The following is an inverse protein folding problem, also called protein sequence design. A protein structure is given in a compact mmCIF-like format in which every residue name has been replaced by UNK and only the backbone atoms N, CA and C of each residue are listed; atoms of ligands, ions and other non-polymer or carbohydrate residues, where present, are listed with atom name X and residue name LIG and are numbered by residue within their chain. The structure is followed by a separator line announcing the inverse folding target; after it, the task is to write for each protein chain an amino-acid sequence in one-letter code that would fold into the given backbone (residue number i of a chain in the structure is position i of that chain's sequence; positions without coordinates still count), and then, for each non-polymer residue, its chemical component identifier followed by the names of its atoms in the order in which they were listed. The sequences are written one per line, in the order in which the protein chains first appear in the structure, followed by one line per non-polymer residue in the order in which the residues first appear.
data_IF_453430436626
#
_entry.id   IF_453430436626
#
_cell.length_a   1.000
_cell.length_b   1.000
_cell.length_c   1.000
_cell.angle_alpha   90.00
_cell.angle_beta   90.00
_cell.angle_gamma   90.00
#
_symmetry.space_group_name_H-M   'P 1'
#
loop_
_entity.id
_entity.type
_entity.pdbx_description
1 polymer ?
#
# COMPACT_ATOMS: atom_id res chain seq x y z
N UNK A 1 32.73 -44.85 -28.85
CA UNK A 1 31.74 -43.89 -29.25
C UNK A 1 31.53 -43.01 -28.52
N UNK A 2 30.78 -41.54 -28.73
CA UNK A 2 31.02 -40.11 -28.67
C UNK A 2 29.16 -40.39 -27.92
N UNK A 3 28.61 -39.57 -27.25
CA UNK A 3 27.61 -39.57 -26.33
C UNK A 3 27.13 -38.27 -25.74
N UNK A 4 27.61 -37.12 -25.57
CA UNK A 4 26.78 -36.01 -24.60
C UNK A 4 25.22 -35.82 -24.97
N UNK A 5 24.64 -36.34 -23.58
CA UNK A 5 23.24 -35.79 -23.84
C UNK A 5 23.06 -35.31 -22.54
N UNK A 6 23.33 -33.77 -21.73
CA UNK A 6 22.36 -32.71 -21.79
C UNK A 6 21.36 -32.58 -20.67
N UNK A 7 22.26 -31.75 -19.74
CA UNK A 7 21.65 -31.10 -18.56
C UNK A 7 20.26 -31.01 -19.20
N UNK A 8 19.26 -31.07 -17.87
CA UNK A 8 18.25 -29.93 -17.51
C UNK A 8 17.81 -30.24 -16.17
N UNK A 9 18.60 -29.18 -15.25
CA UNK A 9 18.29 -28.81 -14.34
C UNK A 9 17.14 -27.93 -14.14
N UNK A 10 16.31 -28.30 -13.29
CA UNK A 10 14.87 -28.03 -13.22
C UNK A 10 14.99 -28.02 -11.56
N UNK A 11 15.81 -26.52 -11.62
CA UNK A 11 15.62 -26.20 -10.19
C UNK A 11 14.42 -25.49 -9.97
N UNK A 12 13.04 -25.90 -8.98
CA UNK A 12 11.63 -25.82 -8.84
C UNK A 12 12.21 -24.82 -7.71
N UNK A 13 12.51 -23.92 -8.41
CA UNK A 13 12.42 -22.52 -7.20
C UNK A 13 11.17 -22.46 -6.36
N UNK A 14 11.04 -22.13 -5.21
CA UNK A 14 10.07 -22.53 -4.50
C UNK A 14 10.36 -20.74 -4.01
N UNK A 15 10.02 -20.15 -4.64
CA UNK A 15 9.76 -18.62 -3.92
C UNK A 15 8.37 -18.22 -3.60
N UNK A 16 8.46 -19.40 -2.25
CA UNK A 16 6.96 -18.27 -1.31
C UNK A 16 7.68 -16.99 -0.95
N UNK A 17 6.72 -15.92 -2.21
CA UNK A 17 6.98 -14.87 -1.58
C UNK A 17 6.73 -14.36 -0.28
N UNK A 18 7.53 -14.29 0.93
CA UNK A 18 7.31 -14.44 2.40
C UNK A 18 7.75 -12.72 2.05
N UNK A 19 5.92 -12.44 1.93
CA UNK A 19 5.68 -11.02 2.64
C UNK A 19 5.86 -10.72 4.14
N UNK A 20 7.56 -10.17 4.34
CA UNK A 20 7.78 -9.74 5.02
C UNK A 20 6.93 -9.15 6.26
N UNK A 21 5.83 -9.18 7.08
CA UNK A 21 4.89 -7.99 7.72
C UNK A 21 6.23 -7.56 8.86
N UNK A 22 6.85 -6.30 8.27
CA UNK A 22 7.31 -5.90 9.58
C UNK A 22 6.69 -4.72 10.26
N UNK A 23 5.51 -4.86 11.04
CA UNK A 23 4.72 -3.54 11.43
C UNK A 23 6.12 -3.32 12.88
N UNK A 24 6.79 -2.49 12.52
CA UNK A 24 7.44 -1.57 13.59
C UNK A 24 6.46 -0.79 14.57
N UNK A 25 6.48 -0.87 15.82
CA UNK A 25 5.50 0.08 16.84
C UNK A 25 6.05 1.07 16.81
N UNK A 26 4.83 2.14 16.03
CA UNK A 26 5.38 3.39 16.04
C UNK A 26 4.85 4.38 17.33
N UNK A 27 5.50 5.35 17.46
CA UNK A 27 5.41 6.00 19.02
C UNK A 27 4.11 6.29 18.85
N UNK A 28 3.42 5.71 20.11
CA UNK A 28 1.81 5.57 20.21
C UNK A 28 1.57 7.08 20.27
N UNK A 29 2.12 8.36 20.58
CA UNK A 29 2.06 9.77 20.89
C UNK A 29 1.20 10.59 19.68
N UNK A 30 1.39 9.86 18.20
CA UNK A 30 1.79 10.49 17.34
C UNK A 30 0.53 10.10 15.93
N UNK A 31 -0.41 9.68 16.66
CA UNK A 31 -0.89 9.07 15.04
C UNK A 31 -0.39 8.33 14.39
N UNK A 32 0.69 7.87 14.68
CA UNK A 32 1.53 7.41 13.31
C UNK A 32 1.41 6.09 12.98
N UNK A 33 1.32 5.50 11.20
CA UNK A 33 1.31 4.39 11.18
C UNK A 33 2.37 4.24 9.65
N UNK A 34 2.87 3.00 9.38
CA UNK A 34 3.25 2.28 8.85
C UNK A 34 2.69 1.29 7.64
N UNK A 35 3.18 1.74 6.81
CA UNK A 35 2.60 0.77 5.68
C UNK A 35 3.45 0.47 4.30
N UNK A 36 3.39 -1.11 3.94
CA UNK A 36 4.49 -1.70 3.41
C UNK A 36 4.01 -3.08 2.66
N UNK A 37 3.41 -2.09 1.21
CA UNK A 37 3.23 -3.01 0.09
C UNK A 37 3.92 -2.93 -1.39
N UNK A 38 4.05 -4.16 -1.49
CA UNK A 38 4.60 -4.28 -2.88
C UNK A 38 3.96 -3.87 -4.18
N UNK A 39 2.66 -4.09 -4.00
CA UNK A 39 1.76 -3.55 -4.78
C UNK A 39 0.25 -3.32 -3.85
N UNK A 40 -0.56 -2.76 -4.10
CA UNK A 40 -1.71 -2.42 -3.22
C UNK A 40 -2.83 -1.43 -3.97
N UNK A 41 -3.73 -1.87 -4.90
CA UNK A 41 -5.35 -0.99 -5.29
C UNK A 41 -5.25 0.53 -4.37
N UNK A 42 -4.68 1.20 -5.02
CA UNK A 42 -5.31 2.79 -4.44
C UNK A 42 -6.01 2.90 -3.58
N UNK A 43 -7.61 2.61 -3.67
CA UNK A 43 -8.35 3.04 -2.80
C UNK A 43 -8.50 1.81 -1.88
N UNK A 44 -7.95 0.91 -2.14
CA UNK A 44 -7.42 0.07 -0.56
C UNK A 44 -6.60 0.69 0.32
N UNK A 45 -5.83 1.41 -0.59
CA UNK A 45 -4.67 2.51 0.88
C UNK A 45 -5.89 3.30 1.36
N UNK A 46 -6.68 4.50 0.42
CA UNK A 46 -7.09 5.04 1.53
C UNK A 46 -8.01 4.08 2.04
N UNK A 47 -8.65 3.24 2.33
CA UNK A 47 -9.67 2.25 3.01
C UNK A 47 -8.54 2.22 4.72
N UNK A 48 -7.30 1.70 4.08
CA UNK A 48 -6.47 0.98 5.74
C UNK A 48 -5.91 2.36 6.38
N UNK A 49 -5.91 3.56 5.52
CA UNK A 49 -6.05 4.86 6.31
C UNK A 49 -7.31 5.34 7.04
N UNK A 50 -8.65 5.59 6.18
CA UNK A 50 -9.67 5.66 6.84
C UNK A 50 -9.55 4.77 8.37
N UNK A 51 -9.90 3.60 7.93
CA UNK A 51 -9.91 2.45 9.42
C UNK A 51 -8.69 2.70 10.09
N UNK A 52 -7.89 3.17 9.77
CA UNK A 52 -6.70 2.95 10.94
C UNK A 52 -6.90 5.12 12.17
N UNK A 53 -7.58 5.45 11.04
CA UNK A 53 -8.19 6.75 12.23
C UNK A 53 -9.15 6.76 12.22
N UNK A 54 -10.39 5.67 12.08
CA UNK A 54 -11.49 5.76 12.73
C UNK A 54 -12.67 6.49 11.89
N UNK A 55 -12.50 6.88 10.28
CA UNK A 55 -13.59 7.64 9.86
C UNK A 55 -13.89 6.88 8.55
N UNK A 56 -15.01 7.38 8.37
CA UNK A 56 -15.80 6.56 6.95
C UNK A 56 -14.99 6.92 5.73
N UNK A 57 -14.90 6.32 4.83
CA UNK A 57 -14.27 6.28 3.09
C UNK A 57 -15.21 6.77 2.40
N UNK A 58 -15.59 7.52 1.80
CA UNK A 58 -16.15 7.97 0.53
C UNK A 58 -14.90 7.81 -0.49
N UNK A 59 -15.78 7.35 -1.69
CA UNK A 59 -14.70 7.21 -3.04
C UNK A 59 -15.72 7.41 -3.81
N UNK A 60 -15.62 8.50 -4.81
CA UNK A 60 -16.20 9.32 -5.79
C UNK A 60 -15.17 9.36 -7.42
N UNK A 61 -13.70 8.24 -7.07
CA UNK A 61 -13.13 8.26 -8.37
C UNK A 61 -12.77 7.30 -8.71
N UNK A 62 -12.36 7.10 -10.25
CA UNK A 62 -12.41 5.43 -10.78
C UNK A 62 -11.18 5.46 -11.04
N UNK A 63 -10.36 5.86 -10.29
CA UNK A 63 -8.72 5.75 -10.13
C UNK A 63 -8.21 4.87 -9.60
N UNK A 64 -7.97 3.73 -9.85
CA UNK A 64 -7.98 2.49 -8.92
C UNK A 64 -6.56 1.80 -9.42
N UNK A 65 -5.33 2.70 -9.72
CA UNK A 65 -4.12 1.96 -9.95
C UNK A 65 -3.26 1.25 -8.37
N UNK A 66 -2.47 -0.28 -9.11
CA UNK A 66 -2.35 -0.87 -8.12
C UNK A 66 -0.53 0.14 -7.81
N UNK A 67 -0.40 0.56 -6.11
CA UNK A 67 0.52 1.38 -6.03
C UNK A 67 1.49 0.58 -5.17
N UNK A 68 2.89 1.11 -5.11
CA UNK A 68 3.68 0.09 -4.53
C UNK A 68 3.93 1.26 -2.70
N UNK A 69 4.05 1.04 -2.09
CA UNK A 69 3.32 1.75 -0.31
C UNK A 69 5.23 1.12 0.28
N UNK A 70 5.95 2.65 0.95
CA UNK A 70 6.49 2.08 1.78
C UNK A 70 6.98 3.29 2.47
N UNK A 71 5.58 3.71 3.42
CA UNK A 71 5.96 4.54 4.80
C UNK A 71 6.22 3.87 6.21
N UNK A 72 6.73 4.44 7.02
CA UNK A 72 7.81 3.78 8.22
C UNK A 72 7.06 5.21 9.24
N UNK A 73 6.19 5.29 10.02
CA UNK A 73 5.92 5.78 11.07
C UNK A 73 5.44 7.37 10.73
N UNK A 74 4.52 7.56 9.81
CA UNK A 74 4.16 8.86 9.20
C UNK A 74 2.45 8.78 9.82
N UNK A 75 2.39 10.59 10.13
CA UNK A 75 1.37 10.82 10.56
C UNK A 75 0.17 9.82 9.05
N UNK A 76 -0.72 9.42 9.55
CA UNK A 76 -1.75 8.96 8.22
C UNK A 76 -2.28 9.96 7.41
N UNK A 77 -2.53 11.62 7.50
CA UNK A 77 -3.41 12.52 7.35
C UNK A 77 -1.93 12.94 6.14
N UNK A 78 -0.32 12.52 6.23
CA UNK A 78 0.43 12.70 5.59
C UNK A 78 0.37 12.04 4.51
N UNK A 79 0.41 10.65 4.52
CA UNK A 79 0.19 9.40 3.51
C UNK A 79 -1.00 9.93 2.93
N UNK A 80 -2.11 10.14 3.63
CA UNK A 80 -2.65 10.12 2.33
C UNK A 80 -2.87 12.01 1.37
N UNK A 81 -2.91 12.71 1.80
CA UNK A 81 -1.84 13.58 0.80
C UNK A 81 -0.58 13.51 -0.06
N UNK A 82 0.03 12.50 0.49
CA UNK A 82 1.27 12.12 -0.75
C UNK A 82 0.82 11.51 -1.48
N UNK A 83 -0.49 10.36 -1.04
CA UNK A 83 -1.00 9.37 -2.64
C UNK A 83 -1.87 10.14 -3.18
N UNK A 84 -2.64 11.21 -2.55
CA UNK A 84 -3.36 12.49 -3.18
C UNK A 84 -3.03 12.67 -4.43
N UNK A 85 -1.69 13.65 -4.16
CA UNK A 85 -0.32 14.54 -4.85
C UNK A 85 -0.24 13.56 -6.33
N UNK A 86 0.50 12.13 -5.35
CA UNK A 86 0.94 11.13 -6.54
C UNK A 86 0.25 10.47 -7.42
N UNK A 87 -0.96 10.56 -7.54
CA UNK A 87 -1.99 9.83 -8.22
C UNK A 87 -2.91 10.49 -8.74
N UNK A 88 -2.97 11.96 -8.43
CA UNK A 88 -3.80 13.00 -9.47
C UNK A 88 -5.54 12.70 -8.61
N UNK A 89 -5.52 12.56 -7.40
CA UNK A 89 -7.04 12.45 -6.74
C UNK A 89 -7.30 13.62 -5.51
N UNK A 90 -8.21 14.03 -5.75
CA UNK A 90 -8.12 15.54 -4.42
C UNK A 90 -8.74 14.49 -3.37
N UNK A 91 -7.99 14.66 -2.14
CA UNK A 91 -8.64 14.52 -1.16
C UNK A 91 -9.15 15.31 0.07
N UNK A 92 -9.91 15.14 0.63
CA UNK A 92 -11.13 15.85 1.45
C UNK A 92 -11.29 15.01 2.89
N UNK A 93 -10.25 15.85 3.91
CA UNK A 93 -10.15 15.22 5.09
C UNK A 93 -11.14 16.18 6.01
N UNK A 94 -12.14 15.38 6.75
CA UNK A 94 -12.97 15.72 7.74
C UNK A 94 -12.97 15.27 8.86
N UNK A 95 -13.81 15.67 9.85
CA UNK A 95 -14.30 15.04 11.62
C UNK A 95 -14.48 13.73 11.36
N UNK A 96 -15.66 13.53 10.11
CA UNK A 96 -16.08 11.90 10.47
C UNK A 96 -15.87 11.22 9.08
N UNK A 97 -14.99 11.63 7.99
CA UNK A 97 -15.28 11.41 6.57
C UNK A 97 -13.78 11.36 6.31
N UNK A 98 -13.20 10.69 5.40
CA UNK A 98 -12.01 11.01 4.13
C UNK A 98 -12.65 10.60 2.89
N UNK A 99 -12.45 11.47 2.10
CA UNK A 99 -13.71 12.20 0.61
C UNK A 99 -12.09 11.61 -0.21
N UNK A 100 -12.21 11.16 -0.89
CA UNK A 100 -11.57 10.47 -2.23
C UNK A 100 -12.60 11.05 -3.48
N UNK A 101 -11.83 12.14 -4.45
CA UNK A 101 -12.46 12.14 -5.65
C UNK A 101 -10.85 11.90 -6.90
N UNK A 102 -11.77 12.02 -8.04
CA UNK A 102 -11.35 13.06 -9.00
C UNK A 102 -10.95 14.33 -8.70
N UNK A 103 -9.69 15.15 -9.34
CA UNK A 103 -9.48 16.55 -9.21
C UNK A 103 -10.77 17.28 -9.90
#
# INVERSE_FOLDING_TARGET
MSGFARLTMIMLLLSLAASVIQAHECTAERDEFSLHFQSLPLVTAFELIAEYAGRELVVNSDRNPAVPLHYNCLVWQFIGLDLSEKHGVSIKITRDKIVVSDP
#
